data_IF_294204512877
#
_entry.id   IF_294204512877
#
_cell.length_a   1.000
_cell.length_b   1.000
_cell.length_c   1.000
_cell.angle_alpha   90.00
_cell.angle_beta   90.00
_cell.angle_gamma   90.00
#
_symmetry.space_group_name_H-M   'P 1'
#
loop_
_entity.id
_entity.type
_entity.pdbx_description
1 polymer ?
#
# COMPACT_ATOMS: atom_id res chain seq x y z
N UNK A 1 12.37 -11.16 11.05
CA UNK A 1 11.26 -11.21 11.14
C UNK A 1 10.37 -10.83 10.24
N UNK A 2 9.33 -11.87 9.69
CA UNK A 2 8.76 -11.86 8.37
C UNK A 2 7.37 -10.76 8.44
N UNK A 3 7.23 -9.80 7.14
CA UNK A 3 6.65 -8.54 6.61
C UNK A 3 6.09 -8.74 5.68
N UNK A 4 4.78 -8.74 5.14
CA UNK A 4 4.02 -9.12 4.39
C UNK A 4 4.07 -7.30 3.66
N UNK A 5 3.70 -7.66 2.60
CA UNK A 5 3.51 -6.37 1.62
C UNK A 5 1.85 -6.73 0.88
N UNK A 6 0.87 -5.38 1.74
CA UNK A 6 -0.94 -5.45 1.05
C UNK A 6 -0.74 -4.32 -0.19
N UNK A 7 -0.81 -4.34 -1.36
CA UNK A 7 -1.01 -3.62 -2.06
C UNK A 7 -2.68 -3.21 -2.26
N UNK A 8 -3.09 -2.22 -2.20
CA UNK A 8 -4.19 -1.73 -2.35
C UNK A 8 -4.81 -1.18 -3.50
N UNK A 9 -5.29 -1.92 -4.39
CA UNK A 9 -5.52 -1.83 -5.63
C UNK A 9 -7.09 -2.24 -6.06
N UNK A 10 -7.95 -2.02 -5.00
CA UNK A 10 -9.35 -1.91 -5.58
C UNK A 10 -9.99 -0.88 -5.62
N UNK A 11 -9.43 0.36 -5.45
CA UNK A 11 -10.24 2.08 -5.79
C UNK A 11 -11.02 2.21 -7.29
N UNK A 12 -11.94 2.86 -6.75
CA UNK A 12 -12.65 3.37 -8.76
C UNK A 12 -12.22 4.10 -9.33
N UNK A 13 -11.16 5.50 -9.09
CA UNK A 13 -10.34 5.98 -9.59
C UNK A 13 -11.20 7.19 -10.04
N UNK A 14 -12.21 7.76 -9.15
CA UNK A 14 -13.15 8.68 -10.00
C UNK A 14 -12.72 9.91 -10.56
N UNK A 15 -11.56 10.38 -10.23
CA UNK A 15 -10.82 11.45 -10.38
C UNK A 15 -10.36 11.62 -12.20
N UNK A 16 -10.12 10.51 -12.63
CA UNK A 16 -9.18 10.07 -13.92
C UNK A 16 -10.77 9.94 -14.92
N UNK A 17 -11.97 9.96 -14.78
CA UNK A 17 -12.91 9.71 -15.76
C UNK A 17 -13.13 8.31 -15.55
N UNK A 18 -13.26 7.97 -16.97
CA UNK A 18 -13.76 6.51 -17.03
C UNK A 18 -12.42 5.74 -17.03
N UNK A 19 -11.30 6.25 -17.01
CA UNK A 19 -10.04 5.42 -16.89
C UNK A 19 -9.67 5.25 -15.43
N UNK A 20 -9.05 3.77 -15.47
CA UNK A 20 -8.68 2.98 -14.22
C UNK A 20 -7.38 3.25 -13.87
N UNK A 21 -6.88 4.36 -13.23
CA UNK A 21 -5.60 5.05 -12.93
C UNK A 21 -4.55 3.88 -12.47
N UNK A 22 -4.95 2.87 -12.59
CA UNK A 22 -3.72 1.97 -11.79
C UNK A 22 -3.48 0.88 -12.94
N UNK A 23 -4.32 1.45 -14.11
CA UNK A 23 -4.03 0.80 -15.61
C UNK A 23 -3.24 1.49 -16.61
N UNK A 24 -2.84 2.65 -15.81
CA UNK A 24 -2.47 3.46 -16.90
C UNK A 24 -1.28 3.66 -17.03
N UNK A 25 -0.32 4.37 -18.33
CA UNK A 25 0.64 3.68 -18.55
C UNK A 25 2.09 4.95 -17.78
N UNK A 26 2.82 4.31 -17.32
CA UNK A 26 4.06 4.98 -16.59
C UNK A 26 5.12 4.58 -17.32
N UNK A 27 5.94 5.03 -18.38
CA UNK A 27 7.07 4.53 -19.31
C UNK A 27 6.63 3.34 -19.02
N UNK A 28 5.90 2.68 -20.03
CA UNK A 28 6.14 1.34 -20.54
C UNK A 28 5.45 0.19 -19.51
N UNK A 29 4.68 0.56 -18.41
CA UNK A 29 4.24 -0.13 -17.12
C UNK A 29 3.05 0.56 -16.57
N UNK A 30 2.08 -0.35 -16.12
CA UNK A 30 0.86 -0.35 -15.69
C UNK A 30 1.07 0.52 -14.45
N UNK A 31 1.18 1.59 -13.58
CA UNK A 31 0.98 2.14 -11.88
C UNK A 31 0.86 0.80 -11.22
N UNK A 32 0.30 0.33 -11.16
CA UNK A 32 0.12 -1.09 -10.07
C UNK A 32 1.39 -1.90 -10.07
N UNK A 33 2.03 -2.17 -11.55
CA UNK A 33 2.91 -2.89 -11.76
C UNK A 33 3.88 -2.16 -11.36
N UNK A 34 4.30 -1.23 -11.21
CA UNK A 34 5.64 -0.36 -10.55
C UNK A 34 5.62 -0.47 -9.09
N UNK A 35 4.57 -0.40 -8.54
CA UNK A 35 4.15 -0.58 -7.22
C UNK A 35 4.42 -2.52 -6.57
N UNK A 36 4.31 -2.99 -7.64
CA UNK A 36 4.04 -4.17 -7.69
C UNK A 36 5.66 -4.76 -7.25
N UNK A 37 6.43 -4.48 -8.55
CA UNK A 37 7.57 -4.17 -8.87
C UNK A 37 8.56 -4.10 -7.65
N UNK A 38 8.51 -2.42 -6.89
CA UNK A 38 9.03 -2.00 -5.74
C UNK A 38 8.94 -3.01 -4.77
N UNK A 39 7.50 -3.92 -4.41
CA UNK A 39 7.12 -4.26 -3.29
C UNK A 39 7.99 -5.92 -3.46
N UNK A 40 8.08 -6.42 -4.43
CA UNK A 40 8.59 -7.57 -4.89
C UNK A 40 10.57 -7.17 -4.65
N UNK A 41 11.04 -6.17 -5.02
CA UNK A 41 12.49 -5.89 -5.07
C UNK A 41 12.58 -6.05 -3.34
N UNK A 42 11.60 -5.73 -2.86
CA UNK A 42 12.14 -5.37 -1.21
C UNK A 42 12.17 -6.71 -0.59
N UNK A 43 12.37 -6.90 1.12
CA UNK A 43 12.68 -8.03 2.16
C UNK A 43 10.92 -8.24 2.14
N UNK A 44 9.79 -7.56 1.94
CA UNK A 44 8.81 -7.65 2.26
C UNK A 44 8.12 -9.03 1.02
N UNK A 45 7.71 -9.87 2.22
CA UNK A 45 7.00 -11.31 1.72
C UNK A 45 5.92 -11.99 2.87
N UNK A 46 5.14 -12.39 2.09
CA UNK A 46 4.46 -12.39 1.16
C UNK A 46 4.11 -10.96 0.43
N UNK A 47 3.54 -10.82 -0.78
CA UNK A 47 3.31 -10.03 -1.37
C UNK A 47 1.84 -10.26 -1.95
N UNK A 48 0.35 -9.28 -1.32
CA UNK A 48 -0.77 -9.16 -1.86
C UNK A 48 -1.13 -8.51 -2.26
N UNK A 49 -2.03 -8.33 -3.78
CA UNK A 49 -2.66 -7.18 -3.75
C UNK A 49 -4.26 -7.78 -3.81
N UNK A 50 -4.43 -6.29 -3.23
CA UNK A 50 -6.09 -6.39 -3.23
C UNK A 50 -6.63 -5.72 -4.19
N UNK A 51 -7.56 -6.58 -5.39
CA UNK A 51 -8.71 -5.91 -6.26
C UNK A 51 -9.58 -5.76 -6.08
N UNK A 52 -10.63 -5.00 -6.89
CA UNK A 52 -11.83 -4.24 -6.66
C UNK A 52 -12.42 -3.98 -8.10
N UNK A 53 -12.22 -2.72 -8.17
CA UNK A 53 -12.92 -2.23 -9.66
C UNK A 53 -12.12 -2.67 -10.46
N UNK A 54 -12.62 -3.37 -11.54
CA UNK A 54 -11.95 -3.60 -12.58
C UNK A 54 -10.93 -4.92 -11.98
N UNK A 55 -11.44 -5.72 -11.37
CA UNK A 55 -10.32 -6.82 -10.70
C UNK A 55 -9.61 -7.31 -11.72
N UNK A 56 -10.27 -8.36 -13.01
CA UNK A 56 -9.81 -9.08 -14.18
C UNK A 56 -8.60 -8.03 -14.53
N UNK A 57 -8.52 -7.06 -15.11
CA UNK A 57 -8.12 -6.03 -15.67
C UNK A 57 -6.86 -5.56 -14.64
N UNK A 58 -7.22 -5.09 -13.64
CA UNK A 58 -5.76 -5.72 -12.27
C UNK A 58 -5.00 -6.41 -12.08
N UNK A 59 -5.86 -7.49 -12.15
CA UNK A 59 -5.42 -8.79 -12.16
C UNK A 59 -4.36 -9.27 -13.70
N UNK A 60 -4.87 -8.85 -14.93
CA UNK A 60 -4.09 -9.08 -15.72
C UNK A 60 -2.69 -7.84 -16.00
N UNK A 61 -2.71 -6.88 -15.47
CA UNK A 61 -1.74 -6.29 -15.35
C UNK A 61 -0.79 -6.83 -14.23
N UNK A 62 -0.81 -7.40 -13.19
CA UNK A 62 -0.61 -8.09 -12.27
C UNK A 62 0.56 -9.41 -12.81
N UNK A 63 -0.17 -9.94 -13.76
CA UNK A 63 0.17 -11.59 -14.50
C UNK A 63 2.10 -11.51 -14.63
N UNK A 64 2.03 -12.57 -14.07
CA UNK A 64 3.49 -12.96 -14.24
C UNK A 64 4.17 -12.04 -12.95
N UNK A 65 3.64 -11.01 -12.29
CA UNK A 65 4.59 -11.03 -10.98
C UNK A 65 4.32 -12.38 -9.42
N UNK A 66 4.86 -12.56 -9.07
CA UNK A 66 4.72 -13.59 -7.30
C UNK A 66 4.38 -12.61 -6.69
N UNK A 67 2.84 -12.46 -7.01
CA UNK A 67 2.22 -11.95 -6.16
C UNK A 67 0.86 -12.89 -5.56
N UNK A 68 0.19 -12.74 -4.71
CA UNK A 68 -1.25 -13.49 -4.54
C UNK A 68 -1.71 -12.13 -4.71
N UNK A 69 -3.42 -12.95 -5.04
CA UNK A 69 -4.11 -11.80 -5.30
C UNK A 69 -5.86 -12.08 -4.26
N UNK A 70 -6.11 -10.35 -3.75
CA UNK A 70 -7.51 -11.00 -3.19
C UNK A 70 -8.05 -10.27 -3.73
N UNK A 71 -9.30 -10.32 -4.21
CA UNK A 71 -10.56 -10.10 -4.17
C UNK A 71 -11.44 -9.39 -3.42
N UNK A 72 -11.51 -8.47 -3.30
CA UNK A 72 -12.63 -7.60 -2.69
C UNK A 72 -14.20 -7.16 -3.24
N UNK A 73 -15.26 -7.56 -3.00
CA UNK A 73 -16.36 -7.53 -3.95
C UNK A 73 -17.01 -5.93 -3.17
N UNK A 74 -16.47 -5.68 -2.07
CA UNK A 74 -17.12 -4.61 -1.29
C UNK A 74 -16.26 -3.59 -1.39
N UNK A 75 -15.44 -2.84 -2.28
CA UNK A 75 -14.65 -2.17 -2.81
C UNK A 75 -15.41 -1.01 -2.91
N UNK A 76 -16.40 -0.79 -3.10
CA UNK A 76 -17.29 0.30 -3.30
C UNK A 76 -18.14 0.97 -1.94
N UNK A 77 -17.70 0.44 -1.09
CA UNK A 77 -18.01 0.56 0.27
C UNK A 77 -16.80 1.25 0.95
N UNK A 78 -15.81 1.50 0.55
CA UNK A 78 -14.61 2.51 1.22
C UNK A 78 -13.11 1.74 1.23
N UNK A 79 -12.21 2.55 1.66
CA UNK A 79 -10.89 1.83 1.57
C UNK A 79 -10.21 0.86 2.61
N UNK A 80 -11.66 0.86 3.50
CA UNK A 80 -11.53 0.33 4.82
C UNK A 80 -11.81 -1.52 4.43
N UNK A 81 -13.08 -1.27 3.64
CA UNK A 81 -13.27 -2.74 2.67
C UNK A 81 -12.09 -3.83 2.30
N UNK A 82 -10.84 -2.91 1.45
CA UNK A 82 -9.68 -3.54 0.66
C UNK A 82 -8.86 -3.94 1.82
N UNK A 83 -8.83 -3.29 3.11
CA UNK A 83 -7.33 -2.98 4.00
C UNK A 83 -7.72 -4.59 4.79
N UNK A 84 -9.79 -4.83 5.18
CA UNK A 84 -9.84 -6.13 5.66
C UNK A 84 -9.80 -7.19 4.90
N UNK A 85 -9.85 -7.06 3.60
CA UNK A 85 -9.86 -8.21 2.72
C UNK A 85 -8.33 -8.87 2.92
N UNK A 86 -7.50 -7.56 2.59
CA UNK A 86 -6.21 -7.98 2.68
C UNK A 86 -5.51 -8.95 4.08
N UNK A 87 -6.09 -8.07 4.92
CA UNK A 87 -5.79 -8.43 6.32
C UNK A 87 -6.21 -9.93 6.69
N UNK A 88 -7.33 -10.20 5.98
CA UNK A 88 -8.09 -11.40 5.58
C UNK A 88 -7.21 -12.71 5.05
N UNK A 89 -6.73 -12.65 4.20
CA UNK A 89 -5.40 -13.07 3.17
C UNK A 89 -4.21 -13.45 3.61
N UNK A 90 -3.76 -12.38 5.01
CA UNK A 90 -2.78 -12.80 5.65
C UNK A 90 -3.29 -13.67 7.07
N UNK A 91 -4.72 -14.08 7.58
CA UNK A 91 -4.55 -14.97 8.68
C UNK A 91 -4.01 -16.05 8.63
N UNK A 92 -3.63 -16.73 8.00
CA UNK A 92 -3.04 -17.80 7.49
C UNK A 92 -1.21 -17.95 8.04
N UNK A 93 -0.97 -17.28 7.54
CA UNK A 93 0.85 -16.51 7.24
C UNK A 93 0.79 -16.44 8.74
N UNK A 94 2.14 -16.60 8.93
CA UNK A 94 3.37 -16.44 10.16
C UNK A 94 3.94 -15.17 9.68
N UNK A 95 2.70 -13.91 9.67
CA UNK A 95 3.79 -12.29 9.29
C UNK A 95 3.70 -11.61 10.92
N UNK A 96 4.41 -10.84 11.25
CA UNK A 96 4.92 -10.18 12.20
C UNK A 96 4.12 -8.61 12.15
N UNK A 97 4.03 -8.82 10.84
CA UNK A 97 2.98 -7.03 10.51
C UNK A 97 3.42 -7.31 9.11
N UNK A 98 2.00 -6.02 8.66
CA UNK A 98 1.92 -6.12 7.45
C UNK A 98 2.27 -4.55 6.64
N UNK A 99 2.96 -4.15 5.70
CA UNK A 99 3.16 -3.00 4.84
C UNK A 99 1.70 -2.85 3.99
N UNK A 100 1.25 -1.79 4.36
CA UNK A 100 -0.04 -1.41 3.45
C UNK A 100 0.59 -0.48 2.34
N UNK A 101 0.78 -1.09 1.12
CA UNK A 101 0.87 0.13 0.30
C UNK A 101 -0.61 0.08 -0.76
N UNK A 102 -0.01 2.43 -1.52
CA UNK A 102 -1.16 2.17 -2.42
C UNK A 102 -0.74 2.38 -3.76
N UNK A 103 -1.54 1.29 -4.27
CA UNK A 103 -1.56 1.12 -5.95
C UNK A 103 -1.37 2.29 -6.74
N UNK A 104 -1.39 3.68 -6.54
CA UNK A 104 -1.33 4.95 -6.72
C UNK A 104 -0.36 5.38 -6.54
N UNK A 105 1.17 4.90 -5.97
CA UNK A 105 2.45 5.56 -5.20
C UNK A 105 3.49 4.78 -6.31
N UNK A 106 3.54 5.34 -7.19
CA UNK A 106 4.68 4.30 -8.11
C UNK A 106 5.77 4.70 -7.93
N UNK A 107 6.49 5.78 -7.38
CA UNK A 107 7.70 6.11 -6.83
C UNK A 107 7.67 5.60 -5.50
N UNK A 108 7.07 4.80 -4.89
CA UNK A 108 7.61 4.34 -3.68
C UNK A 108 8.26 3.23 -4.30
N UNK A 109 9.93 2.88 -3.47
CA UNK A 109 10.52 2.52 -3.73
C UNK A 109 11.24 1.14 -2.60
N UNK A 110 11.72 0.06 -3.12
CA UNK A 110 12.25 -1.03 -2.25
C UNK A 110 12.83 -0.51 -1.49
N UNK A 111 13.83 0.45 -1.09
CA UNK A 111 15.05 1.09 -0.35
C UNK A 111 13.91 1.78 0.76
N UNK A 112 13.06 2.80 0.68
CA UNK A 112 11.66 2.81 1.41
C UNK A 112 11.21 2.19 2.43
N UNK A 113 10.67 0.64 1.69
CA UNK A 113 10.14 -0.23 1.97
C UNK A 113 11.01 -1.16 3.34
N UNK A 114 12.33 -1.07 2.72
CA UNK A 114 13.34 -2.04 3.69
C UNK A 114 13.28 -1.15 5.07
N UNK A 115 13.57 0.36 4.67
CA UNK A 115 13.87 0.89 5.78
C UNK A 115 12.57 1.17 6.62
N UNK A 116 11.20 0.96 6.21
CA UNK A 116 10.36 0.64 7.09
C UNK A 116 10.58 -0.81 7.82
N UNK A 117 10.67 -1.26 7.42
CA UNK A 117 11.14 -2.91 7.94
C UNK A 117 12.08 -3.23 8.63
N UNK A 118 13.44 -2.49 8.38
CA UNK A 118 14.36 -2.36 9.48
C UNK A 118 14.37 -1.60 10.57
N UNK A 119 13.36 -0.29 10.50
CA UNK A 119 12.78 0.39 11.81
C UNK A 119 11.40 -0.23 12.77
N UNK A 120 10.78 -1.23 11.76
CA UNK A 120 10.00 -2.35 12.59
C UNK A 120 10.67 -3.43 13.45
N UNK A 121 11.56 -3.69 12.91
CA UNK A 121 12.87 -5.21 13.51
C UNK A 121 13.19 -4.66 14.43
N UNK A 122 13.92 -2.96 14.69
CA UNK A 122 14.36 -2.47 15.50
C UNK A 122 13.39 -2.10 16.99
N UNK A 123 12.26 -2.14 16.90
CA UNK A 123 11.20 -1.69 17.61
C UNK A 123 10.87 -3.41 18.00
N UNK A 124 11.41 -3.90 17.86
CA UNK A 124 10.96 -5.83 17.95
C UNK A 124 9.94 -5.86 17.56
N UNK A 125 9.32 -5.29 16.37
CA UNK A 125 7.97 -6.09 16.14
C UNK A 125 6.65 -5.24 16.47
N UNK A 126 6.94 -4.12 17.21
CA UNK A 126 5.83 -3.42 18.14
C UNK A 126 4.95 -2.12 17.14
N UNK A 127 5.96 -1.10 16.61
CA UNK A 127 5.79 -0.45 16.50
C UNK A 127 4.96 0.38 15.19
N UNK A 128 4.38 0.88 14.47
CA UNK A 128 3.50 1.40 13.69
C UNK A 128 4.78 2.27 13.09
N UNK A 129 5.53 1.75 12.33
CA UNK A 129 6.67 2.74 11.29
C UNK A 129 5.97 3.14 9.88
N UNK A 130 6.24 4.69 10.01
CA UNK A 130 5.57 5.86 8.90
C UNK A 130 6.74 6.23 8.48
N UNK A 131 6.66 6.46 7.17
CA UNK A 131 7.68 7.46 6.43
C UNK A 131 7.57 8.61 6.49
N UNK A 132 8.08 9.62 6.76
CA UNK A 132 8.53 11.05 7.14
C UNK A 132 9.02 11.77 6.01
N UNK A 133 8.61 13.12 5.70
CA UNK A 133 9.50 13.98 4.96
C UNK A 133 9.08 15.59 5.48
N UNK A 134 9.88 16.49 5.70
CA UNK A 134 9.60 17.76 6.20
C UNK A 134 8.56 18.00 7.35
N UNK A 135 8.44 17.00 8.26
CA UNK A 135 7.38 16.92 9.55
C UNK A 135 6.51 16.62 8.84
N UNK A 136 6.10 15.66 7.98
CA UNK A 136 4.63 15.53 7.49
C UNK A 136 5.29 13.95 7.01
N UNK A 137 3.77 12.97 7.59
CA UNK A 137 3.63 11.61 7.80
C UNK A 137 3.03 11.11 6.25
N UNK A 138 3.41 10.50 5.69
CA UNK A 138 3.21 9.72 4.21
C UNK A 138 2.89 7.94 4.51
N UNK A 139 2.49 7.52 3.05
CA UNK A 139 3.16 6.16 2.84
C UNK A 139 3.89 5.68 2.10
N UNK A 140 4.46 4.29 2.22
CA UNK A 140 3.58 3.15 2.94
C UNK A 140 3.52 3.28 4.73
N UNK A 141 2.51 2.49 5.13
CA UNK A 141 2.40 2.29 6.56
C UNK A 141 3.09 0.80 6.47
N UNK A 142 3.74 0.69 7.98
CA UNK A 142 3.61 -0.64 8.09
C UNK A 142 3.07 -0.80 9.56
N UNK A 143 2.19 -1.79 9.65
CA UNK A 143 1.36 -1.80 10.90
C UNK A 143 2.14 -3.26 11.83
N UNK A 144 1.89 -3.50 13.05
CA UNK A 144 2.24 -4.61 13.66
C UNK A 144 1.36 -5.81 13.71
N UNK A 145 1.36 -6.80 13.83
CA UNK A 145 0.42 -8.45 13.94
C UNK A 145 -1.06 -7.91 14.72
N UNK A 146 -0.60 -7.66 16.26
CA UNK A 146 -1.68 -7.15 17.02
C UNK A 146 -2.41 -6.27 16.83
N UNK A 147 -2.39 -5.02 16.08
CA UNK A 147 -3.30 -4.27 15.16
C UNK A 147 -3.67 -4.95 14.11
N UNK A 148 -3.93 -6.25 13.53
CA UNK A 148 -5.04 -6.55 12.34
C UNK A 148 -6.37 -6.42 13.12
N UNK A 149 -6.43 -6.91 14.24
CA UNK A 149 -7.97 -6.89 14.81
C UNK A 149 -8.76 -5.73 14.72
N UNK A 150 -7.96 -4.74 15.17
CA UNK A 150 -8.47 -2.91 15.29
C UNK A 150 -8.53 -2.92 13.43
N UNK A 151 -6.98 -2.88 12.76
CA UNK A 151 -7.63 -2.59 11.14
C UNK A 151 -9.21 -3.33 10.89
N UNK A 152 -9.18 -4.67 10.81
CA UNK A 152 -10.51 -5.44 10.48
C UNK A 152 -11.59 -5.13 11.09
N UNK A 153 -11.96 -3.96 11.79
CA UNK A 153 -12.65 -3.73 12.57
C UNK A 153 -13.24 -2.02 12.02
N UNK A 154 -12.39 -1.58 11.40
CA UNK A 154 -12.72 -0.23 10.65
C UNK A 154 -14.05 -0.13 10.28
N UNK A 155 -14.37 1.11 9.28
CA UNK A 155 -15.57 1.22 8.49
C UNK A 155 -15.03 2.46 7.97
N UNK A 156 -15.98 2.71 6.36
CA UNK A 156 -15.40 4.01 5.71
C UNK A 156 -14.36 4.12 4.80
N UNK A 157 -14.26 5.29 4.11
CA UNK A 157 -12.96 6.10 3.41
C UNK A 157 -12.13 6.03 4.22
N UNK A 158 -12.24 6.78 5.82
CA UNK A 158 -11.38 7.18 6.42
C UNK A 158 -9.38 6.06 6.81
N UNK A 159 -9.76 5.03 6.06
CA UNK A 159 -8.63 3.93 5.95
C UNK A 159 -8.71 3.07 7.49
N UNK A 160 -7.06 3.59 7.95
CA UNK A 160 -6.51 2.99 9.04
C UNK A 160 -6.02 4.53 10.07
N UNK A 161 -6.22 5.71 9.44
CA UNK A 161 -5.85 6.95 10.08
C UNK A 161 -6.18 7.22 11.39
N UNK A 162 -7.68 6.77 11.83
CA UNK A 162 -8.27 6.99 13.39
C UNK A 162 -6.86 5.90 13.72
N UNK A 163 -6.52 4.79 13.35
CA UNK A 163 -5.62 3.74 14.41
C UNK A 163 -4.35 4.86 14.75
N UNK A 164 -3.89 5.23 13.60
CA UNK A 164 -2.61 6.51 13.63
C UNK A 164 -2.86 7.23 15.11
N UNK A 165 -3.66 7.78 15.10
CA UNK A 165 -4.06 9.00 16.31
C UNK A 165 -4.32 8.15 17.09
N UNK A 166 -4.75 6.69 17.48
CA UNK A 166 -5.00 6.26 18.91
C UNK A 166 -4.02 5.24 19.25
N UNK A 167 -2.95 5.14 18.47
CA UNK A 167 -1.91 4.09 18.83
C UNK A 167 -0.29 5.35 18.34
N UNK A 168 -0.65 6.82 18.83
CA UNK A 168 0.60 7.97 18.42
C UNK A 168 1.59 7.14 18.94
N UNK A 169 1.88 7.08 20.28
CA UNK A 169 2.94 6.44 21.45
C UNK A 169 3.94 5.21 20.65
N UNK A 170 3.14 4.71 19.91
CA UNK A 170 3.87 3.46 18.99
C UNK A 170 4.20 4.22 17.87
N UNK A 171 3.95 5.05 17.36
CA UNK A 171 4.56 5.95 15.88
C UNK A 171 5.93 5.73 15.89
N UNK A 172 6.54 5.04 15.25
CA UNK A 172 8.26 5.37 14.43
C UNK A 172 8.22 6.15 13.30
N UNK A 173 8.73 7.29 13.38
CA UNK A 173 8.79 7.99 12.03
C UNK A 173 10.58 7.33 11.64
N UNK A 174 10.20 7.37 9.79
CA UNK A 174 11.92 6.75 9.26
C UNK A 174 11.78 7.80 7.94
N UNK A 175 12.81 8.46 7.91
CA UNK A 175 12.89 9.84 6.80
C UNK A 175 12.99 9.19 5.81
N UNK A 176 12.16 9.72 4.97
CA UNK A 176 12.17 8.91 3.61
C UNK A 176 12.03 10.59 2.33
N UNK A 177 12.00 9.94 1.20
CA UNK A 177 11.74 11.17 0.02
C UNK A 177 10.48 11.30 0.23
N UNK A 178 10.40 13.04 -0.27
CA UNK A 178 8.89 13.31 -0.16
C UNK A 178 8.29 13.20 -1.58
N UNK A 179 9.06 12.95 -2.47
CA UNK A 179 8.42 12.17 -3.58
C UNK A 179 7.81 10.89 -3.36
N UNK A 180 8.33 10.11 -3.10
CA UNK A 180 8.49 8.69 -2.53
C UNK A 180 7.20 8.62 -1.83
N UNK A 181 7.11 9.06 -1.05
CA UNK A 181 5.75 8.97 0.20
C UNK A 181 4.38 9.87 0.11
N UNK A 182 4.55 10.76 -1.09
CA UNK A 182 3.16 12.19 -1.30
C UNK A 182 2.61 11.71 -2.63
N UNK A 183 3.52 11.01 -3.64
CA UNK A 183 3.52 11.21 -5.27
C UNK A 183 2.49 10.38 -5.50
N UNK A 184 0.74 10.38 -5.08
CA UNK A 184 0.00 9.58 -5.63
C UNK A 184 -0.58 9.70 -7.00
N UNK A 185 -0.87 9.49 -7.95
CA UNK A 185 -1.25 9.87 -9.20
C UNK A 185 -2.96 9.31 -8.86
N UNK A 186 -3.91 10.85 -8.92
CA UNK A 186 -5.60 11.23 -8.98
C UNK A 186 -5.84 11.54 -10.06
N UNK A 187 -4.69 12.58 -10.62
CA UNK A 187 -5.65 13.13 -11.67
C UNK A 187 -4.38 12.75 -12.92
N UNK A 188 -5.24 13.71 -14.34
CA UNK A 188 -4.09 13.16 -15.25
C UNK A 188 -3.08 13.94 -15.48
N UNK A 189 -2.89 15.17 -14.87
CA UNK A 189 -1.80 16.24 -14.71
C UNK A 189 -0.89 15.13 -13.63
N UNK A 190 -1.47 14.48 -12.51
CA UNK A 190 -0.45 13.82 -11.48
C UNK A 190 -0.10 12.83 -12.20
N UNK A 191 -0.49 12.08 -13.59
CA UNK A 191 0.12 10.95 -14.12
C UNK A 191 1.34 11.58 -15.42
N UNK A 192 0.94 13.05 -15.68
CA UNK A 192 1.64 13.59 -16.49
C UNK A 192 3.10 14.23 -15.83
N UNK A 193 3.03 14.75 -14.49
CA UNK A 193 3.92 14.53 -13.83
C UNK A 193 5.20 13.66 -13.16
N UNK A 194 4.45 12.32 -13.10
CA UNK A 194 4.54 11.17 -12.77
C UNK A 194 6.02 11.03 -13.86
N UNK A 195 5.49 10.85 -15.08
CA UNK A 195 6.25 10.55 -16.16
C UNK A 195 7.75 11.37 -16.41
N UNK A 196 7.32 12.58 -15.93
CA UNK A 196 8.61 13.92 -16.06
C UNK A 196 9.67 13.41 -15.06
N UNK A 197 9.26 12.74 -13.56
CA UNK A 197 9.99 11.94 -13.04
C UNK A 197 10.58 10.73 -12.84
N UNK A 198 10.38 10.08 -13.27
CA UNK A 198 11.24 8.52 -13.30
C UNK A 198 12.15 8.00 -14.10
#
# INVERSE_FOLDING_TARGET
MTVAALILAAGRSSRMGDANKLLADLNGAPIVARVAEAALASRARPVVAVTGHEAAKVRAALAGFAIEVAHNPDYALGMSTSLKAGIAALRAKSVAGALVLLGDMPRVTAATIDALIAAFEQSGGRAICVPEAGGQRGNPVLWPHDLFGGMSALSGDKGARDLLARYADRIVRVPASSAEIFADVDTPDDLARARDGL
#
